data_IF_807086530987
#
_entry.id   IF_807086530987
#
_cell.length_a   1.000
_cell.length_b   1.000
_cell.length_c   1.000
_cell.angle_alpha   90.00
_cell.angle_beta   90.00
_cell.angle_gamma   90.00
#
_symmetry.space_group_name_H-M   'P 1'
#
loop_
_entity.id
_entity.type
_entity.pdbx_description
1 polymer ?
#
# COMPACT_ATOMS: atom_id res chain seq x y z
N UNK A 1 -1.31 5.87 -3.54
CA UNK A 1 -0.18 5.65 -2.35
C UNK A 1 0.02 4.38 -2.65
N UNK A 2 1.73 3.85 -2.29
CA UNK A 2 1.77 2.19 -2.31
C UNK A 2 2.38 1.95 -1.19
N UNK A 3 2.64 0.62 -0.79
CA UNK A 3 2.97 0.07 -0.13
C UNK A 3 4.17 -1.00 -0.47
N UNK A 4 5.48 -1.55 0.06
CA UNK A 4 6.42 -2.01 -0.44
C UNK A 4 7.13 -2.96 0.28
N UNK A 5 7.28 -3.93 0.00
CA UNK A 5 8.24 -4.67 1.01
C UNK A 5 8.57 -6.52 -0.01
N UNK A 6 9.19 -6.57 0.78
CA UNK A 6 10.03 -8.70 0.04
C UNK A 6 9.54 -9.69 0.84
N UNK A 7 9.44 -10.56 0.09
CA UNK A 7 8.97 -11.97 0.56
C UNK A 7 10.17 -12.76 1.01
N UNK A 8 10.43 -12.99 1.60
CA UNK A 8 11.82 -14.32 2.29
C UNK A 8 11.78 -16.08 2.93
N UNK A 9 10.42 -16.18 2.74
CA UNK A 9 10.02 -17.14 2.92
C UNK A 9 10.72 -18.24 1.95
N UNK A 10 10.92 -17.93 0.76
CA UNK A 10 11.65 -19.12 -0.62
C UNK A 10 13.09 -19.10 0.23
N UNK A 11 14.10 -17.54 0.79
CA UNK A 11 15.21 -17.76 0.80
C UNK A 11 15.34 -18.27 2.35
N UNK A 12 14.53 -18.23 3.07
CA UNK A 12 14.91 -18.83 4.35
C UNK A 12 14.65 -20.36 4.30
N UNK A 13 14.14 -21.04 3.47
CA UNK A 13 13.96 -22.44 3.86
C UNK A 13 15.08 -22.72 2.74
N UNK A 14 15.88 -21.88 1.81
CA UNK A 14 17.14 -22.48 0.97
C UNK A 14 18.22 -22.18 2.13
N UNK A 15 18.21 -21.21 2.94
CA UNK A 15 19.31 -21.34 4.05
C UNK A 15 19.24 -21.95 5.05
N UNK A 16 17.85 -22.87 5.45
CA UNK A 16 17.41 -23.27 6.88
C UNK A 16 17.65 -22.97 7.89
N UNK A 17 16.65 -21.71 7.79
CA UNK A 17 16.19 -20.72 8.32
C UNK A 17 14.91 -20.73 9.26
N UNK A 18 14.70 -21.30 10.43
CA UNK A 18 13.35 -21.46 10.97
C UNK A 18 12.99 -20.45 11.64
N UNK A 19 11.55 -19.47 11.32
CA UNK A 19 10.86 -18.60 11.66
C UNK A 19 9.94 -19.28 13.03
N UNK A 20 10.27 -18.67 14.29
CA UNK A 20 9.59 -18.76 15.27
C UNK A 20 8.47 -17.48 15.55
N UNK A 21 7.33 -17.78 15.40
CA UNK A 21 6.07 -16.13 15.99
C UNK A 21 5.24 -16.80 16.72
N UNK A 22 4.93 -15.68 17.63
CA UNK A 22 4.55 -15.98 18.86
C UNK A 22 3.29 -14.59 19.05
N UNK A 23 1.76 -14.69 18.49
CA UNK A 23 1.29 -13.76 18.58
C UNK A 23 0.22 -13.41 19.80
N UNK A 24 -0.29 -12.95 20.28
CA UNK A 24 -1.45 -12.78 21.07
C UNK A 24 -2.71 -12.08 20.26
N UNK A 25 -2.96 -12.43 18.94
CA UNK A 25 -3.63 -12.00 18.13
C UNK A 25 -3.71 -12.30 16.63
N UNK A 26 -4.53 -12.31 16.07
CA UNK A 26 -4.97 -13.47 14.80
C UNK A 26 -4.09 -12.60 13.52
N UNK A 27 -4.62 -10.79 13.57
CA UNK A 27 -3.32 -10.23 12.78
C UNK A 27 -2.28 -9.09 12.68
N UNK A 28 -1.62 -9.72 14.01
CA UNK A 28 -0.39 -9.49 14.68
C UNK A 28 0.94 -9.57 13.69
N UNK A 29 0.71 -10.09 12.98
CA UNK A 29 1.95 -10.70 12.44
C UNK A 29 1.88 -10.33 10.59
N UNK A 30 0.53 -9.69 10.50
CA UNK A 30 0.15 -8.79 9.08
C UNK A 30 1.47 -8.45 8.28
N UNK A 31 1.74 -8.49 7.31
CA UNK A 31 2.80 -7.57 7.01
C UNK A 31 3.89 -8.15 6.44
N UNK A 32 4.22 -9.20 7.58
CA UNK A 32 5.21 -9.51 7.71
C UNK A 32 6.23 -10.75 6.76
N UNK A 33 7.59 -9.79 6.53
CA UNK A 33 7.85 -10.40 5.27
C UNK A 33 8.05 -11.67 5.10
N UNK A 34 8.65 -12.49 6.72
CA UNK A 34 8.83 -13.70 6.49
C UNK A 34 7.93 -14.92 6.65
N UNK A 35 6.86 -14.48 6.55
CA UNK A 35 5.50 -15.74 6.48
C UNK A 35 4.95 -15.13 5.10
N UNK A 36 4.40 -16.69 4.30
CA UNK A 36 3.41 -16.60 3.53
C UNK A 36 2.04 -15.38 3.59
N UNK A 37 2.06 -14.86 2.10
CA UNK A 37 0.87 -13.39 2.40
C UNK A 37 -0.54 -14.63 2.36
N UNK A 38 -1.29 -13.51 2.95
CA UNK A 38 -2.90 -14.72 3.54
C UNK A 38 -3.79 -13.90 2.14
N UNK A 39 -4.41 -14.09 1.38
CA UNK A 39 -5.49 -13.67 0.79
C UNK A 39 -6.18 -12.24 1.14
N UNK A 40 -7.17 -12.43 2.52
CA UNK A 40 -7.79 -11.90 3.04
C UNK A 40 -6.97 -10.60 3.68
N UNK A 41 -6.24 -10.82 4.39
CA UNK A 41 -4.76 -9.38 5.09
C UNK A 41 -4.59 -8.49 3.57
N UNK A 42 -4.48 -8.89 2.40
CA UNK A 42 -3.83 -8.74 1.32
C UNK A 42 -4.75 -7.76 1.04
N UNK A 43 -6.30 -8.03 0.72
CA UNK A 43 -7.45 -7.61 0.26
C UNK A 43 -7.73 -6.09 1.18
N UNK A 44 -7.27 -6.69 2.47
CA UNK A 44 -7.80 -5.98 3.22
C UNK A 44 -6.76 -4.57 3.27
N UNK A 45 -5.61 -5.28 2.78
CA UNK A 45 -4.74 -3.99 2.79
C UNK A 45 -4.78 -2.94 1.81
N UNK A 46 -5.42 -3.75 0.71
CA UNK A 46 -5.18 -2.58 -1.08
C UNK A 46 -6.75 -1.71 -0.44
N UNK A 47 -7.30 -1.87 0.27
CA UNK A 47 -8.93 -1.49 0.72
C UNK A 47 -7.93 0.11 1.91
N UNK A 48 -7.28 -0.28 2.59
CA UNK A 48 -6.50 0.74 2.92
C UNK A 48 -5.80 2.21 2.62
N UNK A 49 -4.92 1.40 1.46
CA UNK A 49 -4.66 1.99 0.37
C UNK A 49 -5.27 2.65 -0.44
N UNK A 50 -6.85 2.12 -1.35
CA UNK A 50 -7.37 2.84 -1.85
C UNK A 50 -7.87 3.93 -1.37
N UNK A 51 -8.49 3.54 0.23
CA UNK A 51 -9.44 4.68 1.14
C UNK A 51 -8.32 5.76 1.42
N UNK A 52 -7.34 5.74 1.63
CA UNK A 52 -5.86 6.65 1.67
C UNK A 52 -5.73 7.78 0.77
N UNK A 53 -5.83 6.83 -0.66
CA UNK A 53 -5.31 7.32 -1.42
C UNK A 53 -6.56 8.55 -2.60
N UNK A 54 -8.06 7.52 -1.98
CA UNK A 54 -9.54 8.35 -2.24
C UNK A 54 -9.56 9.71 -1.23
N UNK A 55 -8.91 9.83 0.00
CA UNK A 55 -8.99 10.59 1.10
C UNK A 55 -7.98 11.87 0.54
N UNK A 56 -7.03 11.82 0.37
CA UNK A 56 -5.82 12.33 -0.47
C UNK A 56 -6.75 12.98 -2.05
N UNK A 57 -6.82 12.77 -3.16
CA UNK A 57 -7.71 13.23 -3.73
C UNK A 57 -8.56 14.20 -3.30
N UNK A 58 -9.48 13.74 -2.26
CA UNK A 58 -10.58 14.74 -1.84
C UNK A 58 -9.83 15.64 -1.23
N UNK A 59 -8.91 15.66 -0.48
CA UNK A 59 -8.53 17.07 0.22
C UNK A 59 -7.44 17.71 -0.72
N UNK A 60 -6.98 17.26 -1.64
CA UNK A 60 -6.67 18.14 -3.36
C UNK A 60 -7.39 19.01 -3.76
N UNK A 61 -8.52 17.86 -4.19
CA UNK A 61 -9.70 18.63 -4.92
C UNK A 61 -10.30 19.77 -4.13
N UNK A 62 -10.40 19.84 -2.67
CA UNK A 62 -11.33 20.40 -2.02
C UNK A 62 -10.52 21.72 -1.56
N UNK A 63 -8.95 21.74 -2.01
CA UNK A 63 -8.04 22.60 -1.31
C UNK A 63 -7.76 23.74 -2.79
N UNK A 64 -7.68 22.72 -4.05
CA UNK A 64 -7.83 23.74 -5.02
C UNK A 64 -8.51 24.05 -6.05
N UNK A 65 -9.89 23.38 -5.81
CA UNK A 65 -11.24 23.86 -6.31
C UNK A 65 -11.41 23.61 -7.73
N UNK A 66 -11.57 24.99 -8.76
CA UNK A 66 -11.95 25.38 -9.88
C UNK A 66 -10.32 25.44 -10.90
N UNK A 67 -9.20 25.61 -9.37
CA UNK A 67 -7.75 25.88 -10.31
C UNK A 67 -7.28 24.35 -10.70
N UNK A 68 -7.97 23.22 -10.64
CA UNK A 68 -7.13 21.70 -10.69
C UNK A 68 -7.93 21.33 -11.78
N UNK A 69 -7.38 21.10 -13.25
CA UNK A 69 -7.76 20.93 -14.25
C UNK A 69 -8.09 18.37 -14.58
N UNK A 70 -8.27 18.20 -13.31
CA UNK A 70 -8.13 17.00 -13.42
C UNK A 70 -9.22 16.02 -14.26
N UNK A 71 -10.28 16.78 -14.48
CA UNK A 71 -10.59 16.12 -16.00
C UNK A 71 -10.43 15.95 -17.30
N UNK A 72 -9.30 16.71 -17.32
CA UNK A 72 -8.67 17.09 -18.68
C UNK A 72 -7.29 16.15 -18.39
N UNK A 73 -6.91 15.64 -17.21
CA UNK A 73 -5.75 15.27 -16.90
C UNK A 73 -6.07 14.13 -15.84
N UNK A 74 -6.37 12.94 -16.21
CA UNK A 74 -6.95 11.63 -15.59
C UNK A 74 -5.27 11.13 -15.03
N UNK A 75 -4.30 11.42 -15.08
CA UNK A 75 -3.44 11.21 -14.97
C UNK A 75 -3.02 11.95 -13.64
N UNK A 76 -3.17 12.84 -12.96
CA UNK A 76 -2.67 14.06 -12.02
C UNK A 76 -2.58 13.25 -10.65
N UNK A 77 -2.85 12.04 -11.07
CA UNK A 77 -3.21 11.36 -9.41
C UNK A 77 -2.67 10.00 -9.49
N UNK A 78 -2.33 9.67 -10.64
CA UNK A 78 -1.81 8.24 -10.71
C UNK A 78 -0.18 7.72 -10.01
N UNK A 79 0.65 8.95 -9.45
CA UNK A 79 1.78 9.07 -8.71
C UNK A 79 2.70 9.56 -10.13
N UNK A 80 2.75 10.37 -11.14
CA UNK A 80 3.68 10.76 -11.70
C UNK A 80 4.14 12.24 -11.29
N UNK A 81 5.03 12.16 -11.72
CA UNK A 81 5.90 13.57 -11.05
C UNK A 81 5.51 14.55 -12.04
N UNK A 82 5.23 15.94 -11.78
CA UNK A 82 4.88 17.21 -12.30
C UNK A 82 6.38 18.28 -12.14
N UNK A 83 6.62 19.32 -13.08
CA UNK A 83 7.03 20.83 -12.68
C UNK A 83 6.22 21.51 -12.61
N UNK A 84 6.19 22.45 -11.79
CA UNK A 84 5.30 23.34 -11.45
C UNK A 84 5.34 24.78 -12.46
N UNK A 85 6.43 24.98 -13.34
CA UNK A 85 6.46 26.08 -14.81
C UNK A 85 5.70 25.60 -15.53
#
# INVERSE_FOLDING_TARGET
VTAAGFGFVGAMDKLGVDRRTYTSGEHKAFLDPFQPQKADETQFWQGVLDTTHRQFIASVKQGRGDRLKDKEHPELFSGLIWTGE
#
